data_IF_179623798969
#
_entry.id   IF_179623798969
#
_cell.length_a   1.000
_cell.length_b   1.000
_cell.length_c   1.000
_cell.angle_alpha   90.00
_cell.angle_beta   90.00
_cell.angle_gamma   90.00
#
_symmetry.space_group_name_H-M   'P 1'
#
loop_
_entity.id
_entity.type
_entity.pdbx_description
1 polymer ?
#
# COMPACT_ATOMS: atom_id res chain seq x y z
N UNK A 1 -0.53 -10.54 -7.60
CA UNK A 1 -1.36 -9.58 -7.73
C UNK A 1 -2.89 -9.92 -6.79
N UNK A 2 -3.97 -10.41 -6.33
CA UNK A 2 -4.67 -10.53 -5.24
C UNK A 2 -4.22 -11.03 -4.36
N UNK A 3 -3.31 -12.39 -4.22
CA UNK A 3 -2.59 -13.07 -3.05
C UNK A 3 -1.54 -12.28 -2.09
N UNK A 4 -0.85 -11.67 -2.68
CA UNK A 4 -0.43 -10.48 -2.02
C UNK A 4 -0.60 -9.26 -1.55
N UNK A 5 -2.16 -8.99 -2.11
CA UNK A 5 -3.17 -7.63 -1.51
C UNK A 5 -3.27 -8.26 -0.12
N UNK A 6 -4.21 -9.83 -0.45
CA UNK A 6 -4.39 -10.19 0.81
C UNK A 6 -3.44 -10.54 1.70
N UNK A 7 -2.31 -11.25 1.61
CA UNK A 7 -1.33 -11.02 2.94
C UNK A 7 -0.98 -9.84 3.15
N UNK A 8 -0.85 -8.68 2.67
CA UNK A 8 -0.55 -7.39 3.24
C UNK A 8 -1.40 -7.07 3.78
N UNK A 9 -2.35 -6.90 3.78
CA UNK A 9 -3.96 -6.19 4.72
C UNK A 9 -3.51 -7.30 5.94
N UNK A 10 -3.81 -8.55 6.09
CA UNK A 10 -3.33 -9.52 7.65
C UNK A 10 -2.38 -9.87 8.02
N UNK A 11 -1.34 -9.24 7.59
CA UNK A 11 -0.43 -9.00 8.23
C UNK A 11 0.25 -7.66 8.52
N UNK A 12 -0.55 -6.56 7.86
CA UNK A 12 -0.94 -5.15 8.27
C UNK A 12 -1.45 -4.70 9.80
N UNK A 13 -2.84 -5.45 9.91
CA UNK A 13 -3.78 -5.81 10.86
C UNK A 13 -2.85 -6.59 11.91
N UNK A 14 -2.45 -7.49 11.80
CA UNK A 14 -1.39 -8.26 12.72
C UNK A 14 -0.01 -7.55 13.33
N UNK A 15 0.38 -6.58 12.48
CA UNK A 15 1.67 -5.90 12.92
C UNK A 15 0.80 -5.02 13.95
N UNK A 16 0.20 -4.00 13.14
CA UNK A 16 -0.98 -3.24 13.99
C UNK A 16 -0.97 -3.68 15.47
N UNK A 17 -1.52 -4.63 15.98
CA UNK A 17 -2.06 -5.27 16.87
C UNK A 17 -0.75 -5.57 18.06
N UNK A 18 0.31 -5.85 17.28
CA UNK A 18 1.44 -6.62 18.25
C UNK A 18 2.06 -4.33 18.77
N UNK A 19 1.71 -3.92 17.92
CA UNK A 19 2.58 -2.46 17.81
C UNK A 19 1.87 -1.38 19.28
N UNK A 20 0.05 -1.85 19.15
CA UNK A 20 -0.47 -1.83 20.07
C UNK A 20 0.16 -2.44 21.28
N UNK A 21 0.10 -3.71 21.21
CA UNK A 21 0.37 -4.67 22.27
C UNK A 21 0.85 -4.05 23.34
N UNK A 22 2.22 -3.55 22.60
CA UNK A 22 4.19 -3.56 22.85
C UNK A 22 4.37 -2.07 23.33
N UNK A 23 3.56 -1.44 22.61
CA UNK A 23 4.09 0.25 23.01
C UNK A 23 2.85 0.96 23.31
N UNK A 24 1.70 0.58 23.38
CA UNK A 24 0.39 1.32 23.61
C UNK A 24 0.42 2.52 22.75
N UNK A 25 0.08 3.32 24.16
CA UNK A 25 0.28 5.21 24.06
C UNK A 25 1.37 5.55 23.44
N UNK A 26 2.40 4.96 23.71
CA UNK A 26 3.76 5.28 23.12
C UNK A 26 4.21 4.91 21.45
N UNK A 27 3.31 4.24 20.77
CA UNK A 27 3.06 4.21 19.46
C UNK A 27 1.58 3.90 19.00
N UNK A 28 0.66 4.93 19.07
CA UNK A 28 -0.77 4.44 18.53
C UNK A 28 -0.76 4.51 17.41
N UNK A 29 -1.47 3.35 17.33
CA UNK A 29 -1.80 2.86 15.79
C UNK A 29 -3.54 3.05 15.80
N UNK A 30 -3.91 3.74 14.64
CA UNK A 30 -5.55 3.93 14.80
C UNK A 30 -5.15 2.44 13.05
N UNK A 31 -6.28 1.88 13.75
CA UNK A 31 -6.57 0.20 12.99
C UNK A 31 -7.83 0.10 11.78
N UNK A 32 -8.47 1.37 11.73
CA UNK A 32 -9.20 1.48 10.91
C UNK A 32 -8.66 2.52 9.38
N UNK A 33 -7.53 3.20 9.38
CA UNK A 33 -7.26 3.80 8.81
C UNK A 33 -5.45 2.91 8.15
N UNK A 34 -5.22 2.20 9.42
CA UNK A 34 -4.18 1.02 8.71
C UNK A 34 -4.85 0.23 7.97
N UNK A 35 -5.76 -0.32 8.22
CA UNK A 35 -6.85 -1.85 7.59
C UNK A 35 -7.07 -1.09 6.01
N UNK A 36 -7.56 0.11 5.95
CA UNK A 36 -8.23 0.45 5.53
C UNK A 36 -7.28 1.56 4.06
N UNK A 37 -6.04 2.11 4.60
CA UNK A 37 -5.11 2.39 3.95
C UNK A 37 -4.40 0.84 3.12
N UNK A 38 -4.27 -0.20 4.06
CA UNK A 38 -3.20 -1.65 3.42
C UNK A 38 -4.26 -2.04 2.34
N UNK A 39 -5.70 -2.23 2.41
CA UNK A 39 -6.30 -2.85 1.09
C UNK A 39 -6.48 -1.78 -0.08
N UNK A 40 -6.28 -0.69 0.18
CA UNK A 40 -6.47 0.54 -1.02
C UNK A 40 -4.76 0.67 -1.43
N UNK A 41 -3.61 1.03 -1.23
CA UNK A 41 -2.45 1.23 -1.57
C UNK A 41 -2.20 0.99 -2.41
N UNK A 42 -2.80 -0.03 -3.12
CA UNK A 42 -2.67 -0.36 -4.56
C UNK A 42 -3.59 -0.36 -5.67
N UNK A 43 -4.87 0.73 -5.33
CA UNK A 43 -5.61 0.24 -5.89
C UNK A 43 -5.62 0.85 -7.50
N UNK A 44 -4.62 1.94 -7.71
CA UNK A 44 -4.08 2.72 -8.75
C UNK A 44 -3.67 1.92 -10.01
N UNK A 45 -3.16 0.50 -9.57
CA UNK A 45 -2.40 -0.58 -10.55
C UNK A 45 -3.48 -0.94 -11.79
N UNK A 46 -4.69 -0.76 -10.80
CA UNK A 46 -5.91 -1.11 -12.16
C UNK A 46 -6.40 -0.19 -13.22
N UNK A 47 -5.62 0.81 -12.88
CA UNK A 47 -5.34 2.46 -13.66
C UNK A 47 -4.30 2.58 -14.84
N UNK A 48 -3.12 2.08 -13.70
CA UNK A 48 -1.65 2.10 -14.28
C UNK A 48 -1.56 0.72 -15.39
N UNK A 49 -2.36 -0.61 -15.15
CA UNK A 49 -2.22 -1.65 -16.04
C UNK A 49 -2.95 -2.02 -16.35
N UNK A 50 -3.04 -2.42 -17.55
CA UNK A 50 -4.43 -2.72 -18.81
C UNK A 50 -4.13 -4.40 -19.24
N UNK A 51 -5.31 -4.54 -19.36
CA UNK A 51 -5.21 -6.21 -20.19
C UNK A 51 -5.28 -6.16 -21.41
N UNK A 52 -4.50 -6.38 -22.28
CA UNK A 52 -4.01 -6.84 -23.73
C UNK A 52 -3.53 -7.70 -24.06
N UNK A 53 -4.63 -8.55 -24.64
CA UNK A 53 -4.52 -10.13 -25.82
C UNK A 53 -3.65 -11.07 -24.74
N UNK A 54 -4.37 -10.93 -23.69
CA UNK A 54 -4.30 -11.91 -22.04
C UNK A 54 -3.13 -11.51 -21.59
N UNK A 55 -2.38 -10.35 -21.87
CA UNK A 55 -1.31 -9.69 -21.18
C UNK A 55 -1.46 -8.23 -20.41
N UNK A 56 -0.74 -8.38 -18.75
CA UNK A 56 -0.72 -7.33 -18.08
C UNK A 56 0.45 -6.16 -18.81
N UNK A 57 -0.24 -5.31 -19.21
CA UNK A 57 0.92 -4.30 -20.11
C UNK A 57 0.10 -2.86 -19.44
N UNK A 58 1.43 -2.01 -18.83
CA UNK A 58 0.93 -0.33 -18.54
C UNK A 58 0.05 -0.08 -19.57
N UNK A 59 -0.51 1.14 -19.16
CA UNK A 59 -1.81 1.61 -19.45
C UNK A 59 -1.07 3.03 -20.51
N UNK A 60 -2.17 3.35 -21.25
CA UNK A 60 -1.68 4.93 -21.58
C UNK A 60 -1.66 5.98 -20.35
N UNK A 61 -2.50 5.96 -19.38
CA UNK A 61 -2.60 6.72 -18.31
C UNK A 61 -1.50 6.48 -17.67
N UNK A 62 -1.05 4.42 -17.04
CA UNK A 62 0.02 4.28 -16.55
C UNK A 62 1.69 5.10 -16.78
N UNK A 63 1.71 4.92 -17.96
CA UNK A 63 2.96 6.12 -18.84
C UNK A 63 2.91 7.31 -17.91
N UNK A 64 1.84 7.87 -17.49
CA UNK A 64 2.14 9.01 -17.16
C UNK A 64 2.07 9.41 -15.56
N UNK A 65 0.91 8.46 -14.98
CA UNK A 65 0.63 8.35 -13.80
C UNK A 65 0.80 6.99 -13.20
N UNK A 66 1.81 7.04 -12.32
CA UNK A 66 1.80 5.64 -11.52
C UNK A 66 0.54 5.32 -10.52
N UNK A 67 0.40 4.51 -9.68
CA UNK A 67 -0.16 3.62 -9.05
C UNK A 67 -0.25 4.40 -7.58
N UNK A 68 0.55 5.01 -7.01
CA UNK A 68 0.30 5.86 -5.62
C UNK A 68 -0.39 7.00 -6.10
N UNK A 69 0.02 7.94 -6.80
CA UNK A 69 -1.17 9.43 -7.28
C UNK A 69 -2.03 8.73 -7.74
N UNK A 70 -2.47 7.63 -9.17
CA UNK A 70 -3.92 7.53 -9.41
C UNK A 70 -4.71 7.18 -8.05
N UNK A 71 -4.14 6.08 -7.71
CA UNK A 71 -4.53 5.38 -6.07
C UNK A 71 -5.25 6.89 -5.12
N UNK A 72 -4.33 7.74 -5.05
CA UNK A 72 -4.73 8.94 -4.22
C UNK A 72 -5.88 9.03 -4.84
N UNK A 73 -5.94 9.84 -6.20
CA UNK A 73 -6.87 10.80 -7.06
C UNK A 73 -8.20 9.44 -7.11
N UNK A 74 -8.13 8.52 -7.04
CA UNK A 74 -9.42 7.45 -7.26
C UNK A 74 -9.65 7.37 -6.06
N UNK A 75 -9.18 7.30 -4.29
CA UNK A 75 -9.73 7.40 -3.11
C UNK A 75 -10.33 8.67 -2.94
N UNK A 76 -9.70 10.13 -3.18
CA UNK A 76 -9.96 11.05 -2.61
C UNK A 76 -11.26 11.50 -3.41
N UNK A 77 -11.57 10.95 -4.58
CA UNK A 77 -12.89 11.19 -5.46
C UNK A 77 -14.13 10.21 -4.33
N UNK A 78 -13.53 9.74 -3.49
CA UNK A 78 -14.92 8.76 -2.86
C UNK A 78 -14.99 9.27 -1.49
N UNK A 79 -14.25 10.26 -1.42
CA UNK A 79 -14.67 10.93 0.30
C UNK A 79 -13.76 10.37 1.08
N UNK A 80 -12.29 9.53 0.62
CA UNK A 80 -11.50 9.15 1.80
C UNK A 80 -10.86 9.95 2.70
N UNK A 81 -10.60 9.47 3.94
CA UNK A 81 -9.82 11.04 4.81
C UNK A 81 -8.26 10.66 4.45
N UNK A 82 -7.78 11.98 4.51
CA UNK A 82 -6.28 12.26 4.47
C UNK A 82 -5.90 11.52 4.53
N UNK A 83 -5.47 10.41 5.95
CA UNK A 83 -5.08 9.59 6.61
C UNK A 83 -4.90 8.08 5.70
N UNK A 84 -5.73 8.08 5.21
CA UNK A 84 -5.76 6.89 4.07
C UNK A 84 -5.07 7.65 2.88
N UNK A 85 -5.78 8.48 2.37
CA UNK A 85 -4.58 8.90 0.94
C UNK A 85 -3.42 9.09 1.39
N UNK A 86 -2.48 9.31 2.16
CA UNK A 86 -1.23 9.54 2.85
C UNK A 86 -0.54 7.78 2.73
N UNK A 87 -1.52 7.12 3.58
CA UNK A 87 -1.28 6.04 3.28
C UNK A 87 -0.16 5.12 1.76
N UNK A 88 -1.80 5.59 0.88
CA UNK A 88 -1.87 5.71 -0.97
C UNK A 88 -0.38 5.85 -1.47
N UNK A 89 -0.54 7.45 -1.02
CA UNK A 89 0.74 8.47 -1.46
C UNK A 89 2.35 7.80 -1.37
N UNK A 90 2.22 7.08 -0.03
CA UNK A 90 3.33 6.95 0.19
C UNK A 90 3.99 5.61 1.09
N UNK A 91 3.07 4.69 0.98
CA UNK A 91 3.58 3.16 0.45
C UNK A 91 4.58 2.48 -0.06
N UNK A 92 4.90 3.37 -1.47
CA UNK A 92 5.85 2.94 -1.84
C UNK A 92 6.72 3.81 -1.81
N UNK A 93 7.79 3.91 -2.92
CA UNK A 93 9.60 4.75 -3.25
C UNK A 93 8.78 6.34 -3.02
N UNK A 94 8.00 6.77 -3.28
CA UNK A 94 7.26 8.13 -3.08
C UNK A 94 7.35 8.55 -2.13
N UNK A 95 7.72 7.04 -0.91
CA UNK A 95 7.18 7.73 0.37
C UNK A 95 8.37 8.21 1.06
N UNK A 96 9.68 7.86 0.03
CA UNK A 96 11.11 8.16 1.02
C UNK A 96 11.29 9.56 0.41
N UNK A 97 10.45 10.57 -0.32
CA UNK A 97 10.80 12.19 -0.57
C UNK A 97 9.70 12.93 0.72
N UNK A 98 9.12 12.06 1.65
CA UNK A 98 7.91 12.67 2.66
C UNK A 98 8.61 11.65 3.86
N UNK A 99 7.06 12.47 5.12
CA UNK A 99 7.26 11.42 6.30
C UNK A 99 5.85 10.49 6.49
N UNK A 100 6.27 9.41 6.07
CA UNK A 100 5.57 8.11 6.37
C UNK A 100 4.65 8.39 7.95
N UNK A 101 3.20 8.07 8.25
CA UNK A 101 2.69 7.91 9.54
C UNK A 101 2.90 6.47 9.91
N UNK A 102 2.88 6.13 11.42
CA UNK A 102 3.27 4.96 11.60
C UNK A 102 2.66 4.07 10.54
N UNK A 103 0.83 4.13 10.38
CA UNK A 103 0.16 2.91 9.56
C UNK A 103 0.62 3.26 8.19
N UNK A 104 1.50 3.76 7.78
CA UNK A 104 2.03 4.38 6.28
C UNK A 104 3.21 3.31 6.77
N UNK A 105 4.22 3.53 7.20
CA UNK A 105 5.46 2.36 7.93
C UNK A 105 5.06 1.27 8.07
N UNK A 106 4.11 0.89 8.30
CA UNK A 106 3.62 -0.61 8.62
C UNK A 106 3.01 -0.92 7.33
N UNK A 107 2.17 -0.77 6.70
CA UNK A 107 1.89 -0.86 5.13
C UNK A 107 2.94 -1.05 4.20
N UNK A 108 3.81 0.06 4.10
CA UNK A 108 5.23 -0.16 2.97
C UNK A 108 6.30 -1.54 3.92
N UNK A 109 6.17 -1.85 4.95
CA UNK A 109 7.04 -3.04 4.90
C UNK A 109 6.48 -4.23 5.31
N UNK A 110 5.08 -4.01 5.33
CA UNK A 110 4.13 -5.07 5.01
C UNK A 110 4.24 -5.81 3.73
N UNK A 111 4.01 -4.36 2.15
CA UNK A 111 4.13 -4.54 1.33
C UNK A 111 5.56 -4.79 1.02
N UNK A 112 6.85 -4.83 0.83
CA UNK A 112 7.47 -4.97 0.66
C UNK A 112 8.30 -6.26 1.22
N UNK A 113 8.24 -6.75 2.84
CA UNK A 113 8.47 -7.91 2.82
C UNK A 113 7.99 -9.25 2.50
N UNK A 114 7.01 -8.67 2.14
CA UNK A 114 6.39 -10.02 0.74
C UNK A 114 6.52 -10.22 -0.69
N UNK A 115 6.65 -8.38 -1.38
CA UNK A 115 7.00 -8.10 -2.68
C UNK A 115 8.95 -8.46 -2.61
N UNK A 116 9.69 -8.25 -1.90
CA UNK A 116 11.21 -8.05 -1.86
C UNK A 116 11.63 -9.11 -2.43
N UNK A 117 10.95 -10.95 -1.15
CA UNK A 117 11.59 -12.03 -1.14
C UNK A 117 10.65 -12.81 -2.37
N UNK A 118 9.80 -12.09 -3.31
CA UNK A 118 9.14 -12.53 -4.29
C UNK A 118 10.16 -12.66 -5.56
N UNK A 119 10.76 -10.98 -5.63
CA UNK A 119 11.47 -10.88 -6.79
C UNK A 119 13.08 -10.50 -6.34
N UNK A 120 13.38 -10.84 -5.31
CA UNK A 120 14.91 -10.47 -5.84
C UNK A 120 15.55 -11.58 -4.57
N UNK A 121 14.53 -12.73 -4.15
CA UNK A 121 15.63 -13.76 -3.37
C UNK A 121 16.77 -14.74 -4.15
N UNK A 122 17.66 -14.73 -3.51
CA UNK A 122 18.58 -15.84 -3.43
C UNK A 122 17.80 -16.91 -4.25
N UNK A 123 18.09 -17.57 -5.53
CA UNK A 123 17.94 -18.39 -6.19
C UNK A 123 19.16 -19.78 -5.90
N UNK A 124 19.18 -20.68 -5.02
CA UNK A 124 19.90 -22.02 -4.98
C UNK A 124 19.35 -23.40 -5.37
#
# INVERSE_FOLDING_TARGET
>A
FMQHKRAVVHMAKSCGEQMIKFFDADLPVNMDVLIAGAILCDVGKLLEYEKKDGKTVQSEYGKYVRHPFSGVALAEAHGLPPAVLHIIATHAGEGDLVRRSVEAYIVHHCDFMTFLPFKERLVI
#
